data_IF_233245339634
#
_entry.id   IF_233245339634
#
_cell.length_a   1.000
_cell.length_b   1.000
_cell.length_c   1.000
_cell.angle_alpha   90.00
_cell.angle_beta   90.00
_cell.angle_gamma   90.00
#
_symmetry.space_group_name_H-M   'P 1'
#
loop_
_entity.id
_entity.type
_entity.pdbx_description
1 polymer ?
#
# COMPACT_ATOMS: atom_id res chain seq x y z
N UNK A 1 -38.68 29.27 -28.91
CA UNK A 1 -37.93 28.76 -27.84
C UNK A 1 -38.27 27.72 -26.91
N UNK A 2 -37.40 27.07 -26.09
CA UNK A 2 -37.07 26.11 -25.54
C UNK A 2 -36.90 24.67 -25.99
N UNK A 3 -35.51 24.14 -26.74
CA UNK A 3 -35.16 22.83 -26.38
C UNK A 3 -33.83 22.75 -26.47
N UNK A 4 -32.89 23.85 -27.04
CA UNK A 4 -31.33 23.50 -27.32
C UNK A 4 -30.88 23.51 -25.86
N UNK A 5 -31.19 24.14 -24.70
CA UNK A 5 -30.44 24.55 -23.68
C UNK A 5 -30.60 23.77 -22.63
N UNK A 6 -31.22 22.76 -22.61
CA UNK A 6 -30.58 21.54 -21.32
C UNK A 6 -29.79 20.33 -21.61
N UNK A 7 -28.99 20.12 -22.91
CA UNK A 7 -27.69 18.95 -23.01
C UNK A 7 -26.81 19.90 -22.63
N UNK A 8 -26.30 21.41 -22.59
CA UNK A 8 -24.72 21.28 -22.23
C UNK A 8 -24.91 21.54 -20.95
N UNK A 9 -25.84 21.44 -19.92
CA UNK A 9 -25.31 21.30 -18.72
C UNK A 9 -24.75 19.88 -18.65
N UNK A 10 -25.43 19.11 -19.08
CA UNK A 10 -24.83 17.46 -18.61
C UNK A 10 -23.91 17.04 -19.06
N UNK A 11 -23.06 17.47 -20.05
CA UNK A 11 -21.61 17.43 -20.40
C UNK A 11 -20.67 18.10 -19.60
N UNK A 12 -20.80 19.10 -19.03
CA UNK A 12 -19.57 19.43 -17.52
C UNK A 12 -19.92 18.21 -16.72
N UNK A 13 -20.48 17.57 -16.48
CA UNK A 13 -20.52 17.14 -14.94
C UNK A 13 -19.92 15.76 -15.23
N UNK A 14 -19.14 15.41 -15.89
CA UNK A 14 -18.30 13.90 -16.38
C UNK A 14 -16.95 13.72 -16.50
N UNK A 15 -16.17 15.44 -16.02
CA UNK A 15 -14.53 15.70 -16.54
C UNK A 15 -14.57 15.83 -14.69
N UNK A 16 -14.77 15.15 -13.82
CA UNK A 16 -14.46 14.67 -12.57
C UNK A 16 -13.92 13.16 -12.49
N UNK A 17 -12.87 13.14 -14.00
CA UNK A 17 -11.76 12.36 -14.03
C UNK A 17 -10.74 12.30 -12.70
N UNK A 18 -11.13 11.55 -11.41
CA UNK A 18 -10.45 11.62 -10.04
C UNK A 18 -9.04 11.59 -10.49
N UNK A 19 -8.26 12.35 -10.10
CA UNK A 19 -6.86 12.71 -10.78
C UNK A 19 -6.40 12.25 -9.10
N UNK A 20 -6.17 11.02 -9.10
CA UNK A 20 -5.87 10.61 -7.81
C UNK A 20 -4.10 10.79 -8.03
N UNK A 21 -3.88 11.17 -6.42
CA UNK A 21 -2.48 11.45 -6.31
C UNK A 21 -1.48 10.66 -6.30
N UNK A 22 -0.10 11.03 -6.54
CA UNK A 22 0.72 9.70 -6.58
C UNK A 22 0.90 8.92 -5.42
N UNK A 23 0.80 9.46 -3.90
CA UNK A 23 0.16 8.85 -3.07
C UNK A 23 -0.61 7.83 -2.82
N UNK A 24 -1.47 8.22 -3.68
CA UNK A 24 -3.29 7.48 -3.54
C UNK A 24 -2.79 6.15 -4.39
N UNK A 25 -2.04 6.31 -5.35
CA UNK A 25 -2.11 5.29 -6.32
C UNK A 25 -0.86 4.64 -6.12
N UNK A 26 0.14 4.63 -5.17
CA UNK A 26 0.84 3.88 -4.64
C UNK A 26 0.50 3.15 -3.62
N UNK A 27 -0.27 4.01 -2.50
CA UNK A 27 -1.40 3.23 -1.31
C UNK A 27 -2.24 2.05 -2.12
N UNK A 28 -2.77 2.23 -3.18
CA UNK A 28 -3.38 1.22 -4.20
C UNK A 28 -2.80 0.02 -4.66
N UNK A 29 -1.92 -0.06 -5.19
CA UNK A 29 -0.70 -0.72 -4.73
C UNK A 29 -0.09 -1.70 -4.32
N UNK A 30 0.19 -0.65 -3.27
CA UNK A 30 0.21 -1.46 -1.46
C UNK A 30 -0.29 -2.58 -1.48
N UNK A 31 -1.69 -2.06 -1.37
CA UNK A 31 -2.47 -2.95 -0.76
C UNK A 31 -3.23 -3.85 -1.67
N UNK A 32 -2.82 -3.64 -3.28
CA UNK A 32 -3.15 -5.22 -3.85
C UNK A 32 -2.05 -6.09 -4.05
N UNK A 33 -0.84 -5.51 -3.51
CA UNK A 33 -0.01 -6.32 -3.90
C UNK A 33 0.52 -7.25 -2.44
N UNK A 34 0.16 -6.74 -1.26
CA UNK A 34 0.40 -7.35 0.27
C UNK A 34 -1.17 -7.86 0.20
N UNK A 35 -2.12 -7.79 -0.51
CA UNK A 35 -3.85 -8.79 -0.40
C UNK A 35 -3.00 -10.10 -0.98
N UNK A 36 -2.60 -10.16 -2.15
CA UNK A 36 -1.89 -10.95 -3.05
C UNK A 36 -1.07 -11.54 -2.71
N UNK A 37 -0.39 -11.44 -1.46
CA UNK A 37 1.17 -11.85 -0.60
C UNK A 37 1.93 -11.94 -1.98
N UNK A 38 2.35 -10.68 -2.65
CA UNK A 38 3.42 -10.53 -4.08
C UNK A 38 4.30 -10.03 -3.68
N UNK A 39 5.31 -10.04 -2.12
CA UNK A 39 6.84 -10.05 -2.12
C UNK A 39 7.50 -9.73 -3.21
N UNK A 40 7.31 -10.04 -4.43
CA UNK A 40 8.48 -9.17 -5.33
C UNK A 40 7.84 -7.92 -5.62
N UNK A 41 6.83 -7.81 -5.97
CA UNK A 41 6.33 -6.19 -6.46
C UNK A 41 6.11 -5.34 -5.05
N UNK A 42 5.35 -5.80 -3.82
CA UNK A 42 5.88 -5.06 -2.66
C UNK A 42 7.47 -4.27 -2.81
N UNK A 43 8.20 -5.26 -2.71
CA UNK A 43 9.76 -4.94 -2.96
C UNK A 43 9.89 -3.67 -3.71
N UNK A 44 9.68 -3.93 -5.14
CA UNK A 44 10.02 -2.75 -5.72
C UNK A 44 9.32 -1.74 -5.64
N UNK A 45 8.10 -1.32 -4.90
CA UNK A 45 7.55 0.16 -4.75
C UNK A 45 8.09 0.42 -3.28
N UNK A 46 8.87 -0.49 -2.31
CA UNK A 46 9.24 -0.03 -1.38
C UNK A 46 11.14 0.83 -1.01
N UNK A 47 10.88 1.67 -0.30
CA UNK A 47 12.29 1.88 0.13
C UNK A 47 13.36 1.00 0.50
N UNK A 48 14.44 1.33 0.26
CA UNK A 48 15.38 0.37 0.81
C UNK A 48 15.74 -0.40 1.77
N UNK A 49 15.31 0.37 3.37
CA UNK A 49 14.80 0.35 4.44
C UNK A 49 13.57 -0.99 4.46
N UNK A 50 12.80 -0.67 4.19
CA UNK A 50 11.27 -1.76 4.05
C UNK A 50 11.41 -2.87 3.57
N UNK A 51 12.40 -2.69 2.09
CA UNK A 51 12.65 -4.05 1.63
C UNK A 51 13.48 -4.97 2.34
N UNK A 52 14.44 -4.47 2.94
CA UNK A 52 14.78 -5.09 4.12
C UNK A 52 13.81 -5.94 4.79
N UNK A 53 13.03 -5.11 5.74
CA UNK A 53 12.63 -5.97 6.69
C UNK A 53 11.35 -6.77 6.34
N UNK A 54 11.09 -6.52 5.03
CA UNK A 54 9.96 -7.60 4.17
C UNK A 54 10.55 -8.40 3.60
N UNK A 55 12.11 -8.70 3.24
CA UNK A 55 13.09 -9.55 2.85
C UNK A 55 13.38 -10.61 4.85
N UNK A 56 13.20 -9.86 5.52
CA UNK A 56 13.41 -10.80 7.08
C UNK A 56 11.81 -11.23 7.65
N UNK A 57 11.17 -10.81 6.97
CA UNK A 57 9.75 -11.56 7.85
C UNK A 57 8.57 -11.94 6.81
N UNK A 58 8.67 -11.13 5.98
CA UNK A 58 8.03 -12.12 4.73
C UNK A 58 8.25 -13.28 4.16
N UNK A 59 9.71 -12.90 3.71
CA UNK A 59 10.41 -14.20 2.77
C UNK A 59 10.40 -15.89 3.72
N UNK A 60 11.01 -15.64 4.82
CA UNK A 60 10.61 -17.14 5.43
C UNK A 60 9.57 -17.74 5.60
N UNK A 61 8.67 -16.34 5.71
CA UNK A 61 7.12 -17.20 5.36
C UNK A 61 6.72 -18.15 4.56
N UNK A 62 6.69 -17.28 3.20
CA UNK A 62 6.56 -17.99 1.75
C UNK A 62 7.72 -18.86 1.57
N UNK A 63 8.79 -19.15 1.91
CA UNK A 63 10.04 -20.06 1.14
C UNK A 63 9.62 -21.30 2.46
N UNK A 64 9.09 -21.75 3.45
CA UNK A 64 8.93 -22.61 4.55
C UNK A 64 7.52 -23.34 3.52
N UNK A 65 6.75 -22.62 3.73
CA UNK A 65 5.92 -23.23 2.64
C UNK A 65 4.35 -23.50 3.37
N UNK A 66 4.11 -23.13 5.22
CA UNK A 66 3.97 -23.52 5.89
C UNK A 66 2.20 -22.16 5.34
N UNK A 67 1.35 -23.70 5.01
CA UNK A 67 0.07 -22.73 4.68
C UNK A 67 -1.13 -22.62 5.76
N UNK A 68 -0.44 -22.84 7.00
CA UNK A 68 -1.12 -21.98 8.29
C UNK A 68 -0.76 -20.41 8.69
N UNK A 69 0.87 -20.59 8.30
CA UNK A 69 1.10 -19.34 8.52
C UNK A 69 1.26 -18.53 7.34
N UNK A 70 0.64 -19.02 5.85
CA UNK A 70 0.51 -18.16 4.72
C UNK A 70 -0.80 -17.51 4.81
N UNK A 71 -1.91 -18.75 5.26
CA UNK A 71 -3.35 -18.28 5.48
C UNK A 71 -3.29 -16.96 6.46
N UNK A 72 -3.38 -17.21 7.70
CA UNK A 72 -2.74 -16.20 8.47
C UNK A 72 -2.39 -14.84 8.33
N UNK A 73 -1.56 -15.07 7.36
CA UNK A 73 -0.34 -13.56 6.30
C UNK A 73 -1.83 -13.29 5.62
N UNK A 74 -2.27 -14.05 4.58
CA UNK A 74 -3.38 -13.51 3.76
C UNK A 74 -4.70 -12.78 4.36
N UNK A 75 -5.20 -13.35 5.31
CA UNK A 75 -6.27 -13.10 6.64
C UNK A 75 -5.81 -11.52 6.55
N UNK A 76 -4.47 -11.36 7.79
CA UNK A 76 -4.05 -10.09 7.66
C UNK A 76 -3.99 -9.27 7.06
N UNK A 77 -3.28 -9.53 5.67
CA UNK A 77 -3.17 -8.17 4.53
C UNK A 77 -4.61 -8.34 3.71
N UNK A 78 -5.17 -8.77 4.06
CA UNK A 78 -7.08 -8.62 3.29
C UNK A 78 -7.62 -7.85 4.28
N UNK A 79 -7.37 -7.99 5.88
CA UNK A 79 -7.96 -6.99 6.41
C UNK A 79 -7.22 -5.26 6.69
N UNK A 80 -6.15 -5.38 5.99
CA UNK A 80 -5.54 -4.07 5.90
C UNK A 80 -5.95 -2.78 5.30
N UNK A 81 -6.55 -1.57 5.86
CA UNK A 81 -7.29 -0.85 5.83
C UNK A 81 -6.43 0.93 5.53
N UNK A 82 -6.27 1.58 4.69
CA UNK A 82 -5.56 2.83 5.02
C UNK A 82 -6.13 3.96 4.70
N UNK A 83 -5.82 4.80 5.49
CA UNK A 83 -6.02 6.38 5.58
C UNK A 83 -4.99 7.49 4.79
N UNK A 84 -5.08 8.17 3.50
CA UNK A 84 -4.02 9.18 2.90
C UNK A 84 -4.64 10.22 3.88
N UNK A 85 -3.35 11.26 4.67
CA UNK A 85 -3.36 12.10 5.33
C UNK A 85 -2.18 12.70 5.09
N UNK A 86 -2.21 14.00 4.04
CA UNK A 86 -0.92 14.20 3.57
C UNK A 86 0.12 13.34 2.97
N UNK A 87 1.54 13.79 3.37
CA UNK A 87 2.68 12.73 2.68
C UNK A 87 2.63 11.61 3.88
N UNK A 88 1.86 11.05 4.68
CA UNK A 88 1.85 9.94 5.72
C UNK A 88 0.14 9.02 5.39
N UNK A 89 0.69 8.00 5.43
CA UNK A 89 -0.78 7.10 5.37
C UNK A 89 -0.31 6.42 6.63
N UNK A 90 -2.11 6.45 7.29
CA UNK A 90 -2.16 5.82 8.54
C UNK A 90 -2.87 4.38 7.93
N UNK A 91 -2.31 2.89 8.44
CA UNK A 91 -2.79 2.09 8.11
C UNK A 91 -3.22 1.30 9.39
N UNK A 92 -4.07 0.30 9.03
CA UNK A 92 -4.61 -0.74 10.22
C UNK A 92 -5.46 -1.78 10.09
N UNK A 93 -4.84 -3.00 11.03
CA UNK A 93 -5.18 -4.35 10.15
C UNK A 93 -5.29 -5.39 11.57
N UNK A 94 -6.27 -6.08 11.11
CA UNK A 94 -6.74 -6.80 12.32
C UNK A 94 -5.49 -8.43 12.41
N UNK A 95 -4.78 -8.73 13.45
CA UNK A 95 -4.38 -9.88 13.91
C UNK A 95 -4.95 -11.07 13.75
N UNK A 96 -4.41 -12.25 13.69
CA UNK A 96 -5.36 -13.49 13.87
C UNK A 96 -6.12 -13.84 15.20
N UNK A 97 -6.17 -12.88 16.17
CA UNK A 97 -6.60 -13.11 17.30
C UNK A 97 -7.46 -11.84 16.78
N UNK A 98 -7.72 -11.19 16.56
CA UNK A 98 -9.06 -10.13 15.98
C UNK A 98 -8.78 -8.79 16.52
N UNK A 99 -7.65 -8.45 17.04
CA UNK A 99 -7.01 -7.59 17.74
C UNK A 99 -6.04 -6.71 16.72
N UNK A 100 -7.04 -4.97 16.73
CA UNK A 100 -6.49 -3.75 15.95
C UNK A 100 -5.48 -3.26 15.87
N UNK A 101 -4.32 -3.51 15.04
CA UNK A 101 -2.98 -2.96 15.21
C UNK A 101 -3.05 -1.79 14.27
N UNK A 102 -2.14 -0.78 14.09
CA UNK A 102 -2.01 0.30 13.32
C UNK A 102 -0.43 0.47 13.41
N UNK A 103 -0.07 1.37 11.95
CA UNK A 103 0.98 1.63 11.33
C UNK A 103 1.19 2.52 10.46
N UNK A 104 2.26 3.23 10.43
CA UNK A 104 2.44 4.44 9.58
C UNK A 104 3.08 3.91 8.42
N UNK A 105 3.12 4.29 7.04
CA UNK A 105 3.45 4.60 5.56
C UNK A 105 4.26 6.09 5.42
N UNK A 106 4.70 6.17 5.12
CA UNK A 106 5.52 7.52 4.65
C UNK A 106 6.15 7.82 3.04
N UNK A 107 5.89 8.20 2.49
CA UNK A 107 6.37 8.46 1.28
C UNK A 107 7.98 8.95 0.81
N UNK A 108 8.46 8.66 0.19
CA UNK A 108 9.99 9.31 0.13
C UNK A 108 10.70 8.98 -1.15
N UNK A 109 11.04 10.16 -1.87
CA UNK A 109 11.44 10.12 -3.41
C UNK A 109 13.13 9.35 -3.13
N UNK A 110 13.31 8.43 -4.51
CA UNK A 110 14.07 7.67 -4.84
C UNK A 110 14.67 7.21 -6.31
N UNK A 111 15.65 6.43 -6.18
CA UNK A 111 15.76 6.82 -7.45
C UNK A 111 15.86 5.04 -7.92
N UNK A 112 15.37 5.08 -9.05
CA UNK A 112 14.94 3.51 -9.62
C UNK A 112 16.07 2.85 -10.67
N UNK A 113 16.59 2.28 -10.40
CA UNK A 113 18.23 2.35 -11.44
C UNK A 113 17.51 1.51 -12.61
N UNK A 114 16.20 0.11 -12.43
CA UNK A 114 15.64 -0.02 -13.37
C UNK A 114 15.15 0.49 -14.52
N UNK A 115 14.32 1.87 -14.19
CA UNK A 115 14.03 2.49 -15.20
C UNK A 115 14.71 4.27 -15.70
N UNK A 116 15.67 4.12 -14.58
CA UNK A 116 16.83 4.95 -15.27
C UNK A 116 15.82 6.19 -14.59
N UNK A 117 15.06 6.67 -13.29
CA UNK A 117 13.85 7.58 -12.91
C UNK A 117 13.52 8.02 -11.53
N UNK A 118 13.72 8.84 -11.02
CA UNK A 118 12.79 9.42 -9.60
C UNK A 118 11.26 8.92 -9.97
N UNK A 119 11.26 8.31 -8.39
CA UNK A 119 9.89 8.09 -8.39
C UNK A 119 10.00 7.92 -6.76
N UNK A 120 8.42 7.76 -6.57
CA UNK A 120 7.62 7.23 -5.46
C UNK A 120 8.45 6.45 -4.47
N UNK A 121 8.59 6.20 -3.05
CA UNK A 121 8.87 4.97 -2.56
C UNK A 121 8.01 4.48 -1.50
N UNK A 122 7.33 3.71 -0.87
CA UNK A 122 6.92 3.25 0.45
C UNK A 122 7.54 3.17 1.25
N UNK A 123 7.79 3.70 2.49
CA UNK A 123 8.52 3.45 3.77
C UNK A 123 7.81 3.39 4.85
N UNK A 124 8.18 2.22 5.67
CA UNK A 124 7.36 1.90 7.00
C UNK A 124 8.81 1.50 8.05
N UNK A 125 8.56 2.10 9.11
CA UNK A 125 9.65 2.38 10.25
C UNK A 125 9.73 0.54 10.45
N UNK A 126 11.17 0.45 10.98
CA UNK A 126 11.29 -0.90 11.48
C UNK A 126 10.41 -1.24 12.73
N UNK A 127 10.14 -0.34 13.27
CA UNK A 127 9.37 -0.80 14.88
C UNK A 127 7.70 -1.31 14.49
N UNK A 128 7.43 -1.25 13.31
CA UNK A 128 6.48 -1.92 13.00
C UNK A 128 6.46 -3.32 11.92
N UNK A 129 7.70 -4.06 12.12
CA UNK A 129 7.72 -5.36 11.30
C UNK A 129 8.76 -6.11 12.85
N UNK A 130 9.41 -4.87 13.86
CA UNK A 130 10.09 -5.85 14.88
C UNK A 130 9.20 -5.23 16.37
N UNK A 131 8.51 -5.99 17.45
CA UNK A 131 8.53 -5.67 18.21
C UNK A 131 9.59 -4.99 19.12
N UNK A 132 9.76 -4.27 19.26
CA UNK A 132 10.84 -3.69 20.20
C UNK A 132 10.52 -4.05 21.75
N UNK A 133 11.13 -5.31 21.55
CA UNK A 133 11.23 -5.49 23.15
C UNK A 133 12.61 -4.73 23.76
N UNK A 134 12.22 -3.50 24.40
CA UNK A 134 12.75 -3.08 25.66
C UNK A 134 12.93 -4.33 26.46
#
# INVERSE_FOLDING_TARGET
MKLKTIITFALLSILFINCKSEEEKMIEKFLQYTKNTNIKELKKISSKNTRKYLKLIYEPILRLGDKDAKEKLQKMASSIKCTVEDKISKCSYADHQGNKHSFNISFVNGYDSQKNEDRLFIDIDKKYFFNSTN
#
